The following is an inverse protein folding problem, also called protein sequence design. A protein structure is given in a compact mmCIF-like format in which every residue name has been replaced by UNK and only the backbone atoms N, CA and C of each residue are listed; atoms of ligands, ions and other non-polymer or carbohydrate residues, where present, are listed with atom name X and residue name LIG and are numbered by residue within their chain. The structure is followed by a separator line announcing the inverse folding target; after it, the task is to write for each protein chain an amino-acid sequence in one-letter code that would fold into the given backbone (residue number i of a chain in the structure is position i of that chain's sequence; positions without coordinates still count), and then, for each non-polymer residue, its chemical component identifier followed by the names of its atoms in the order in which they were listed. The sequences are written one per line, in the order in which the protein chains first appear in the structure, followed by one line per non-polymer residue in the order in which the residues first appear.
data_IF_360169564145
#
_entry.id   IF_360169564145
#
_cell.length_a   1.000
_cell.length_b   1.000
_cell.length_c   1.000
_cell.angle_alpha   90.00
_cell.angle_beta   90.00
_cell.angle_gamma   90.00
#
_symmetry.space_group_name_H-M   'P 1'
#
loop_
_entity.id
_entity.type
_entity.pdbx_description
1 polymer ?
#
# COMPACT_ATOMS: atom_id res chain seq x y z
N UNK A 1 5.02 -17.76 1.51
CA UNK A 1 6.08 -17.75 0.02
C UNK A 1 7.91 -16.92 1.02
N UNK A 2 8.47 -17.49 0.32
CA UNK A 2 10.18 -18.23 1.31
C UNK A 2 10.79 -16.79 1.20
N UNK A 3 10.30 -15.20 2.51
CA UNK A 3 11.66 -14.85 2.24
C UNK A 3 12.44 -14.04 1.49
N UNK A 4 12.11 -13.41 0.34
CA UNK A 4 12.94 -13.27 -1.16
C UNK A 4 12.90 -11.79 -0.99
N UNK A 5 14.35 -11.74 -0.73
CA UNK A 5 14.22 -9.53 -0.56
C UNK A 5 14.63 -10.07 -2.05
N UNK A 6 14.40 -8.63 -2.60
CA UNK A 6 14.54 -8.13 -4.37
C UNK A 6 15.87 -7.27 -3.39
N UNK A 7 17.45 -6.19 -4.02
CA UNK A 7 17.45 -5.65 -3.89
C UNK A 7 16.66 -3.99 -5.30
N UNK A 8 16.29 -3.08 -4.29
CA UNK A 8 15.66 -2.55 -5.11
C UNK A 8 16.04 -0.85 -4.97
N UNK A 9 15.77 0.00 -5.51
CA UNK A 9 16.03 1.51 -5.89
C UNK A 9 17.43 1.54 -5.07
N UNK A 10 17.16 2.80 -3.77
CA UNK A 10 18.30 3.39 -3.00
C UNK A 10 17.91 3.45 -1.56
N UNK A 11 18.67 3.24 -0.60
CA UNK A 11 18.44 3.33 0.89
C UNK A 11 17.62 4.76 0.67
N UNK A 12 16.79 4.82 1.76
CA UNK A 12 16.42 6.24 2.06
C UNK A 12 16.33 6.72 3.63
N UNK A 13 16.87 7.63 4.36
CA UNK A 13 17.08 7.93 5.70
C UNK A 13 15.99 9.16 6.48
N UNK A 14 15.98 9.68 7.40
CA UNK A 14 15.34 10.54 8.10
C UNK A 14 14.99 11.70 7.20
N UNK A 15 13.94 12.24 7.18
CA UNK A 15 13.46 13.27 6.23
C UNK A 15 13.39 13.16 4.74
N UNK A 16 13.87 11.73 4.16
CA UNK A 16 13.75 11.54 2.53
C UNK A 16 12.31 11.85 2.46
N UNK A 17 11.75 12.13 1.26
CA UNK A 17 9.98 11.88 0.90
C UNK A 17 10.41 10.65 -0.57
N UNK A 18 9.50 9.83 0.26
CA UNK A 18 8.93 8.28 -0.93
C UNK A 18 7.36 8.66 -1.21
N UNK A 19 7.67 9.04 -2.73
CA UNK A 19 6.28 8.67 -3.47
C UNK A 19 5.66 7.26 -3.40
N UNK A 20 4.56 7.02 -3.76
CA UNK A 20 4.42 5.42 -3.98
C UNK A 20 3.13 5.98 -5.08
N UNK A 21 3.54 4.77 -6.32
CA UNK A 21 3.04 5.33 -7.91
C UNK A 21 2.49 3.55 -7.79
N UNK A 22 1.45 3.17 -8.06
CA UNK A 22 0.88 2.51 -9.29
C UNK A 22 0.38 2.57 -10.58
N UNK A 23 0.56 1.63 -11.34
CA UNK A 23 0.00 2.07 -12.61
C UNK A 23 -1.10 1.00 -12.55
N UNK A 24 -2.31 1.48 -12.72
CA UNK A 24 -3.56 0.32 -12.58
C UNK A 24 -4.38 0.40 -14.54
N UNK A 25 -3.72 1.50 -15.42
CA UNK A 25 -4.12 1.26 -16.34
C UNK A 25 -3.77 0.21 -17.19
N UNK A 26 -2.48 -0.11 -16.85
CA UNK A 26 -1.41 -1.11 -18.16
C UNK A 26 -1.92 -2.66 -17.12
N UNK A 27 -1.56 -3.64 -17.69
CA UNK A 27 -1.17 -5.24 -17.38
C UNK A 27 0.07 -5.79 -17.86
N UNK A 28 0.65 -5.90 -16.81
CA UNK A 28 0.48 -6.30 -15.51
C UNK A 28 0.61 -4.88 -14.69
N UNK A 29 -0.25 -4.33 -13.90
CA UNK A 29 -0.36 -3.29 -12.98
C UNK A 29 1.10 -3.03 -12.40
N UNK A 30 1.98 -1.91 -12.73
CA UNK A 30 2.89 -1.83 -12.47
C UNK A 30 2.51 -1.08 -11.05
N UNK A 31 4.14 -1.07 -10.17
CA UNK A 31 4.43 -0.45 -8.45
C UNK A 31 5.44 -0.13 -8.75
N UNK A 32 5.79 1.68 -8.29
CA UNK A 32 7.20 1.91 -8.16
C UNK A 32 7.25 2.94 -7.53
N UNK A 33 7.95 3.45 -6.91
CA UNK A 33 8.54 4.13 -5.81
C UNK A 33 9.62 5.28 -6.13
N UNK A 34 9.52 7.01 -5.86
CA UNK A 34 10.57 7.73 -5.90
C UNK A 34 11.26 8.17 -5.01
N UNK A 35 12.05 8.50 -4.71
CA UNK A 35 12.92 8.99 -3.46
C UNK A 35 13.24 10.75 -3.52
N UNK A 36 13.01 11.57 -3.70
CA UNK A 36 12.89 13.10 -3.45
C UNK A 36 12.51 13.36 -5.08
N UNK A 37 11.57 13.24 -5.95
CA UNK A 37 11.62 13.15 -6.76
C UNK A 37 12.36 12.16 -7.91
N UNK A 38 13.45 11.67 -7.47
CA UNK A 38 13.65 10.84 -8.56
C UNK A 38 13.42 9.40 -8.72
N UNK A 39 12.68 8.95 -9.53
CA UNK A 39 12.37 7.29 -10.03
C UNK A 39 13.15 6.54 -9.72
N UNK A 40 12.81 5.31 -8.90
CA UNK A 40 13.52 4.07 -8.92
C UNK A 40 13.32 3.23 -9.76
N UNK A 41 12.72 3.50 -10.67
CA UNK A 41 12.14 2.63 -11.56
C UNK A 41 11.39 1.51 -11.18
N UNK A 42 11.01 0.14 -11.80
CA UNK A 42 9.51 -0.71 -11.67
C UNK A 42 10.14 -1.40 -10.43
N UNK A 43 9.20 -1.64 -9.19
CA UNK A 43 9.57 -2.36 -7.64
C UNK A 43 8.99 -3.17 -7.85
N UNK A 44 7.54 -3.49 -8.44
CA UNK A 44 6.43 -4.95 -8.44
C UNK A 44 5.43 -4.99 -10.29
N UNK A 45 5.50 -6.21 -10.75
CA UNK A 45 4.51 -5.90 -11.27
C UNK A 45 3.48 -7.56 -10.79
N UNK A 46 2.28 -7.14 -11.16
CA UNK A 46 0.99 -7.68 -10.49
C UNK A 46 0.33 -7.52 -12.06
N UNK A 47 0.19 -9.34 -12.50
CA UNK A 47 -0.56 -9.19 -13.45
C UNK A 47 -2.38 -9.42 -12.48
N UNK A 48 -3.45 -8.61 -13.81
CA UNK A 48 -4.57 -8.31 -13.41
C UNK A 48 -5.37 -9.81 -12.84
N UNK A 49 -5.01 -10.76 -13.52
CA UNK A 49 -5.74 -11.72 -13.18
C UNK A 49 -5.33 -12.35 -11.67
N UNK A 50 -3.83 -12.14 -11.51
CA UNK A 50 -3.55 -12.39 -10.00
C UNK A 50 -4.68 -11.27 -9.05
N UNK A 51 -4.19 -10.18 -9.55
CA UNK A 51 -4.86 -9.74 -8.05
C UNK A 51 -6.92 -10.30 -7.94
N UNK A 52 -7.05 -10.89 -9.17
CA UNK A 52 -8.76 -11.05 -9.08
C UNK A 52 -10.00 -10.39 -8.32
N UNK A 53 -9.37 -9.14 -9.26
CA UNK A 53 -10.49 -8.19 -8.68
C UNK A 53 -10.49 -7.64 -7.79
N UNK A 54 -9.22 -7.95 -6.63
CA UNK A 54 -9.38 -7.29 -5.43
C UNK A 54 -8.33 -5.63 -5.72
N UNK A 55 -8.87 -4.84 -4.97
CA UNK A 55 -8.30 -3.56 -4.70
C UNK A 55 -7.17 -3.41 -4.27
N UNK A 56 -6.46 -3.20 -3.83
CA UNK A 56 -5.13 -2.23 -3.75
C UNK A 56 -4.91 -1.53 -2.80
N UNK A 57 -4.48 -1.30 -1.82
CA UNK A 57 -4.90 -0.90 -0.34
C UNK A 57 -3.13 -0.03 -0.01
N UNK A 58 -3.03 1.09 0.77
CA UNK A 58 -1.62 2.13 0.70
C UNK A 58 -1.73 1.55 2.03
N UNK A 59 -0.37 0.81 2.21
CA UNK A 59 0.24 0.52 3.31
C UNK A 59 1.68 0.71 4.05
N UNK A 60 1.77 1.04 4.86
CA UNK A 60 3.27 1.35 5.50
C UNK A 60 3.47 0.42 6.83
N UNK A 61 4.55 -0.37 6.73
CA UNK A 61 5.28 -1.17 7.74
C UNK A 61 5.92 -0.18 8.09
N UNK A 62 6.21 0.55 9.37
CA UNK A 62 7.31 0.53 9.99
C UNK A 62 7.88 0.27 11.26
N UNK A 63 9.13 0.41 11.81
CA UNK A 63 9.44 0.02 13.38
C UNK A 63 9.86 1.53 14.06
N UNK A 64 9.92 1.94 15.03
CA UNK A 64 10.34 3.17 15.96
C UNK A 64 10.98 4.50 14.76
N UNK A 65 9.79 4.11 13.96
CA UNK A 65 10.15 5.55 13.14
C UNK A 65 8.53 6.25 13.57
N UNK A 66 8.82 7.76 13.00
CA UNK A 66 7.43 8.45 12.29
C UNK A 66 7.38 8.92 11.44
N UNK A 67 6.41 9.08 10.37
CA UNK A 67 6.19 9.88 9.23
C UNK A 67 4.88 10.57 9.00
N UNK A 68 4.92 10.88 8.08
CA UNK A 68 3.76 11.80 7.97
C UNK A 68 3.42 11.00 6.09
N UNK A 69 2.07 11.62 6.15
CA UNK A 69 1.33 10.74 4.85
C UNK A 69 0.81 11.58 4.02
N UNK A 70 0.97 12.18 2.91
CA UNK A 70 0.37 12.63 1.91
C UNK A 70 -0.25 12.02 1.04
N UNK A 71 -2.32 11.73 1.10
CA UNK A 71 -2.88 11.16 -0.11
C UNK A 71 -3.40 12.08 -0.91
N UNK A 72 -2.60 13.32 -0.89
CA UNK A 72 -3.53 14.34 -1.34
C UNK A 72 -4.38 15.33 -0.78
N UNK A 73 -4.19 15.14 0.68
CA UNK A 73 -4.87 15.99 1.43
C UNK A 73 -4.15 17.58 1.62
N UNK A 74 -3.07 17.36 1.26
CA UNK A 74 -2.25 19.06 1.12
C UNK A 74 -2.21 19.71 0.10
N UNK A 75 -2.10 21.05 -0.31
CA UNK A 75 -2.11 21.37 -1.49
C UNK A 75 -1.08 21.26 -2.12
N UNK A 76 -0.14 21.20 -1.82
CA UNK A 76 1.42 20.50 -2.73
C UNK A 76 1.56 19.00 -2.66
N UNK A 77 2.16 18.56 -3.06
CA UNK A 77 3.05 17.35 -2.89
C UNK A 77 4.15 17.44 -1.72
N UNK A 78 4.71 16.59 -0.95
CA UNK A 78 5.79 16.95 -0.18
C UNK A 78 7.21 16.75 -0.86
N UNK A 79 7.28 16.61 -1.87
CA UNK A 79 8.76 16.32 -2.70
C UNK A 79 7.90 16.75 -4.13
N UNK A 80 8.46 17.76 -5.06
CA UNK A 80 7.99 17.55 -6.55
C UNK A 80 8.04 16.04 -7.42
N UNK A 81 6.67 15.84 -8.06
CA UNK A 81 6.69 14.62 -8.66
C UNK A 81 7.81 14.47 -9.78
N UNK A 82 8.09 13.49 -10.36
CA UNK A 82 9.32 13.45 -11.32
C UNK A 82 8.88 13.79 -12.79
N UNK A 83 9.56 13.98 -13.23
CA UNK A 83 9.06 14.45 -15.03
C UNK A 83 8.58 13.43 -15.65
N UNK A 84 7.04 13.31 -16.32
CA UNK A 84 6.84 12.40 -16.58
C UNK A 84 5.43 11.72 -16.31
N UNK A 85 5.37 11.83 -14.81
CA UNK A 85 4.65 11.43 -13.64
C UNK A 85 3.62 12.68 -13.24
N UNK A 86 3.14 13.55 -14.22
CA UNK A 86 2.32 14.29 -13.93
C UNK A 86 0.14 14.18 -13.75
N UNK A 87 0.49 13.38 -14.46
CA UNK A 87 -0.85 12.36 -15.02
C UNK A 87 -1.36 11.75 -13.94
N UNK A 88 -0.55 11.53 -12.26
CA UNK A 88 -0.80 10.49 -11.44
C UNK A 88 -1.56 11.52 -10.89
N UNK A 89 -2.97 10.81 -10.15
CA UNK A 89 -3.49 11.37 -9.15
C UNK A 89 -3.45 10.88 -7.99
N UNK A 90 -3.26 11.45 -6.71
CA UNK A 90 -3.14 11.21 -5.16
C UNK A 90 -4.63 10.19 -4.70
N UNK A 91 -4.46 9.30 -4.15
CA UNK A 91 -6.17 8.30 -3.92
C UNK A 91 -6.74 9.44 -3.29
N UNK A 92 -7.03 10.45 -2.09
CA UNK A 92 -7.56 11.39 -1.86
C UNK A 92 -8.29 12.31 -3.03
N UNK A 93 -7.54 12.20 -4.36
CA UNK A 93 -7.85 13.22 -5.13
C UNK A 93 -9.04 12.52 -6.17
N UNK A 94 -9.26 11.20 -5.99
CA UNK A 94 -10.33 10.44 -7.06
C UNK A 94 -11.23 11.20 -6.78
N UNK A 95 -12.43 11.70 -7.96
CA UNK A 95 -13.96 12.14 -7.92
C UNK A 95 -14.56 11.24 -6.85
N UNK A 96 -15.50 11.83 -6.48
CA UNK A 96 -16.26 11.14 -5.30
C UNK A 96 -17.28 9.85 -6.14
N UNK A 97 -17.55 10.23 -7.53
CA UNK A 97 -18.41 9.57 -8.78
C UNK A 97 -17.69 8.15 -9.02
N UNK A 98 -16.81 8.04 -9.18
CA UNK A 98 -15.60 7.28 -9.25
C UNK A 98 -15.13 6.68 -7.97
N UNK A 99 -15.36 6.83 -6.90
CA UNK A 99 -15.24 6.04 -5.60
C UNK A 99 -16.58 4.93 -5.58
N UNK A 100 -15.55 3.31 -5.80
CA UNK A 100 -16.20 2.22 -4.83
C UNK A 100 -16.51 2.13 -3.37
N UNK A 101 -17.51 2.23 -3.04
CA UNK A 101 -17.47 1.84 -1.49
C UNK A 101 -17.14 0.46 -0.99
N UNK A 102 -15.80 0.85 -0.24
CA UNK A 102 -15.48 -0.51 0.70
C UNK A 102 -16.21 -0.99 1.89
N UNK A 103 -15.61 -2.31 2.29
CA UNK A 103 -16.37 -2.99 3.61
C UNK A 103 -17.25 -1.78 3.98
N UNK A 104 -18.52 -2.18 4.43
CA UNK A 104 -18.90 -1.31 5.80
C UNK A 104 -18.53 -2.02 6.77
N UNK A 105 -18.17 -1.21 7.92
CA UNK A 105 -17.72 -1.49 9.50
C UNK A 105 -19.29 -2.00 10.32
N UNK A 106 -18.98 -2.82 11.18
CA UNK A 106 -20.05 -3.37 12.06
C UNK A 106 -20.82 -2.10 12.67
N UNK A 107 -21.98 -2.39 12.85
CA UNK A 107 -23.25 -1.59 12.65
C UNK A 107 -23.26 -1.03 14.84
N UNK A 108 -22.41 -2.15 15.45
CA UNK A 108 -22.47 -1.81 16.61
C UNK A 108 -20.41 -2.11 16.95
N UNK A 109 -20.05 -1.04 17.79
CA UNK A 109 -18.69 -1.38 18.64
C UNK A 109 -18.87 -2.49 19.16
N UNK A 110 -19.69 -3.19 19.98
CA UNK A 110 -19.44 -4.34 20.53
C UNK A 110 -19.38 -5.26 19.32
N UNK A 111 -19.86 -5.50 18.25
CA UNK A 111 -19.67 -6.56 16.63
C UNK A 111 -18.05 -6.21 16.39
N UNK A 112 -17.73 -5.02 16.72
CA UNK A 112 -16.12 -4.79 16.38
C UNK A 112 -15.36 -6.22 17.15
N UNK A 113 -14.48 -7.08 16.21
CA UNK A 113 -13.31 -7.69 16.75
C UNK A 113 -12.10 -7.06 15.94
N UNK A 114 -11.44 -7.19 17.13
CA UNK A 114 -9.87 -6.56 16.76
C UNK A 114 -9.21 -8.60 17.87
N UNK A 115 -8.20 -8.75 16.85
CA UNK A 115 -7.88 -9.91 16.74
C UNK A 115 -6.21 -9.35 17.02
N UNK A 116 -5.09 -9.72 18.21
CA UNK A 116 -4.57 -9.57 18.65
C UNK A 116 -3.46 -10.95 18.59
N UNK A 117 -2.08 -11.23 17.64
CA UNK A 117 -1.63 -12.21 17.59
C UNK A 117 -0.80 -12.15 18.53
N UNK A 118 -0.39 -12.78 19.81
CA UNK A 118 0.73 -13.18 20.22
C UNK A 118 1.59 -14.31 20.46
N UNK A 119 3.24 -14.37 20.05
CA UNK A 119 3.76 -15.90 20.04
C UNK A 119 4.83 -15.20 19.54
N UNK A 120 5.77 -16.73 19.75
CA UNK A 120 7.31 -16.39 19.55
C UNK A 120 7.34 -17.24 18.19
N UNK A 121 8.70 -16.26 17.08
CA UNK A 121 8.55 -16.97 15.65
C UNK A 121 8.42 -18.07 15.46
N UNK A 122 7.94 -18.59 14.64
CA UNK A 122 7.41 -20.18 14.19
C UNK A 122 6.30 -20.64 14.83
N UNK A 123 5.61 -20.43 15.89
CA UNK A 123 4.56 -20.62 16.54
C UNK A 123 2.80 -20.84 15.81
N UNK A 124 3.07 -20.48 13.74
CA UNK A 124 1.89 -21.03 13.57
C UNK A 124 0.70 -19.21 12.95
N UNK A 125 1.23 -18.33 13.97
CA UNK A 125 0.41 -16.91 13.57
C UNK A 125 -0.05 -17.32 12.59
N UNK A 126 0.77 -16.70 11.39
CA UNK A 126 0.69 -16.45 10.33
C UNK A 126 -0.45 -17.82 9.08
N UNK A 127 0.04 -18.83 9.90
CA UNK A 127 -0.66 -19.87 9.09
C UNK A 127 -2.16 -19.54 9.92
N UNK A 128 -2.36 -19.33 11.10
CA UNK A 128 -3.73 -19.13 11.99
C UNK A 128 -4.25 -17.85 11.13
N UNK A 129 -3.51 -16.43 10.98
CA UNK A 129 -4.29 -15.31 10.19
C UNK A 129 -5.29 -15.44 9.01
N UNK A 130 -4.42 -16.08 8.12
CA UNK A 130 -4.96 -16.63 7.32
C UNK A 130 -5.96 -17.73 6.67
N UNK A 131 -5.79 -18.79 7.78
CA UNK A 131 -7.13 -19.42 7.89
C UNK A 131 -8.40 -18.76 8.69
N UNK A 132 -8.05 -17.87 9.71
CA UNK A 132 -9.23 -17.47 9.81
C UNK A 132 -9.54 -16.08 8.91
N UNK A 133 -8.96 -15.56 8.19
CA UNK A 133 -9.19 -14.98 6.76
C UNK A 133 -9.93 -14.97 5.78
N UNK A 134 -9.72 -16.10 5.18
CA UNK A 134 -9.84 -17.47 4.38
C UNK A 134 -11.70 -17.99 5.03
N UNK A 135 -11.98 -18.11 6.01
CA UNK A 135 -13.56 -17.78 6.09
C UNK A 135 -14.18 -17.20 7.05
N UNK A 136 -13.97 -16.05 6.81
CA UNK A 136 -14.34 -14.93 7.73
C UNK A 136 -14.40 -13.88 6.72
N UNK A 137 -13.88 -13.69 5.54
CA UNK A 137 -14.28 -12.43 4.38
C UNK A 137 -14.49 -13.16 3.18
#
# INVERSE_FOLDING_TARGET
ENCKFKDYGKSFEKGDVITCFADLTVDPVVLSYAKNGEHLGTAFEVSKEALAGRCLFPHVLSKNCAFEVNFGQLETPLFPLPAGFEEYQFASCVPVDERIRGPEPPKKKAECEMIMMCGLPGCGKTTWANEYSQKNM
#
